data_IF_819335143691
#
_entry.id   IF_819335143691
#
_cell.length_a   1.000
_cell.length_b   1.000
_cell.length_c   1.000
_cell.angle_alpha   90.00
_cell.angle_beta   90.00
_cell.angle_gamma   90.00
#
_symmetry.space_group_name_H-M   'P 1'
#
loop_
_entity.id
_entity.type
_entity.pdbx_description
1 polymer ?
#
# COMPACT_ATOMS: atom_id res chain seq x y z
N UNK A 1 16.85 19.36 -22.58
CA UNK A 1 17.18 19.23 -21.34
C UNK A 1 17.17 18.23 -20.28
N UNK A 2 18.13 17.99 -19.35
CA UNK A 2 18.19 16.98 -18.25
C UNK A 2 17.07 17.32 -17.63
N UNK A 3 16.55 16.47 -17.13
CA UNK A 3 15.44 16.70 -16.19
C UNK A 3 15.86 16.40 -14.96
N UNK A 4 15.80 17.37 -13.86
CA UNK A 4 16.51 17.25 -12.59
C UNK A 4 15.56 16.63 -12.07
N UNK A 5 16.12 15.73 -10.73
CA UNK A 5 15.30 14.51 -9.70
C UNK A 5 15.73 15.13 -8.60
N UNK A 6 14.22 15.49 -7.82
CA UNK A 6 13.96 15.99 -6.17
C UNK A 6 14.43 14.27 -5.37
N UNK A 7 15.58 14.44 -4.60
CA UNK A 7 15.23 13.35 -3.74
C UNK A 7 14.36 13.56 -2.57
N UNK A 8 13.77 12.89 -1.76
CA UNK A 8 13.35 13.16 -0.51
C UNK A 8 13.61 11.82 0.11
N UNK A 9 14.48 12.59 1.56
CA UNK A 9 15.09 11.59 1.86
C UNK A 9 14.48 11.64 3.24
N UNK A 10 14.80 10.10 3.74
CA UNK A 10 14.35 10.14 5.23
C UNK A 10 14.97 10.17 6.20
N UNK A 11 15.25 11.83 7.09
CA UNK A 11 16.12 11.73 8.69
C UNK A 11 15.70 10.58 9.58
N UNK A 12 14.70 11.06 9.98
CA UNK A 12 14.64 10.24 11.24
C UNK A 12 13.31 9.27 10.82
N UNK A 13 13.23 7.65 11.31
CA UNK A 13 12.53 6.73 11.35
C UNK A 13 11.99 6.37 12.67
N UNK A 14 10.74 7.50 12.67
CA UNK A 14 10.09 7.36 13.87
C UNK A 14 9.58 5.18 14.17
N UNK A 15 9.86 4.50 13.22
CA UNK A 15 9.60 3.23 12.83
C UNK A 15 10.95 2.74 13.77
N UNK A 16 11.60 2.98 13.68
CA UNK A 16 12.85 2.43 14.56
C UNK A 16 13.71 3.04 15.33
N UNK A 17 13.40 2.69 16.48
CA UNK A 17 14.27 3.15 17.85
C UNK A 17 15.86 2.61 17.80
N UNK A 18 15.58 2.31 16.73
CA UNK A 18 17.47 1.97 16.64
C UNK A 18 18.10 3.19 15.74
N UNK A 19 19.27 3.66 15.26
CA UNK A 19 19.55 5.05 15.00
C UNK A 19 19.44 5.05 13.55
N UNK A 20 19.18 6.03 12.45
CA UNK A 20 18.68 6.10 11.53
C UNK A 20 19.37 5.56 10.51
N UNK A 21 18.82 4.36 10.00
CA UNK A 21 19.53 3.34 9.14
C UNK A 21 19.82 4.33 7.43
N UNK A 22 18.90 4.75 7.28
CA UNK A 22 18.49 5.25 5.74
C UNK A 22 19.87 6.53 5.45
N UNK A 23 19.77 7.69 6.60
CA UNK A 23 20.65 8.49 6.63
C UNK A 23 22.41 7.86 6.31
N UNK A 24 22.37 6.94 7.15
CA UNK A 24 23.97 5.79 6.88
C UNK A 24 24.09 5.45 5.72
N UNK A 25 23.15 4.85 5.16
CA UNK A 25 23.05 4.32 3.90
C UNK A 25 23.27 5.24 2.50
N UNK A 26 22.51 6.21 2.53
CA UNK A 26 22.78 7.44 2.12
C UNK A 26 23.95 7.70 1.54
N UNK A 27 24.78 8.42 2.69
CA UNK A 27 25.84 8.93 2.91
C UNK A 27 27.01 7.77 2.11
N UNK A 28 26.96 6.13 2.54
CA UNK A 28 27.60 5.38 1.45
C UNK A 28 27.29 5.24 0.22
N UNK A 29 25.94 5.57 -0.13
CA UNK A 29 25.77 5.13 -1.98
C UNK A 29 25.13 6.62 -2.46
N UNK A 30 25.44 7.23 -1.57
CA UNK A 30 25.65 9.10 -2.31
C UNK A 30 26.05 9.27 -3.41
N UNK A 31 27.58 8.71 -3.75
CA UNK A 31 28.34 8.88 -4.96
C UNK A 31 27.48 8.26 -6.45
N UNK A 32 27.05 7.37 -5.93
CA UNK A 32 26.39 6.54 -7.31
C UNK A 32 25.18 6.33 -7.11
N UNK A 33 24.59 7.20 -6.42
CA UNK A 33 23.20 7.76 -6.90
C UNK A 33 22.99 9.21 -7.56
N UNK A 34 24.07 9.90 -6.92
CA UNK A 34 24.52 10.97 -7.54
C UNK A 34 24.54 10.79 -9.29
N UNK A 35 25.70 9.80 -9.59
CA UNK A 35 26.32 9.46 -10.91
C UNK A 35 24.67 9.00 -11.68
N UNK A 36 23.93 8.17 -11.38
CA UNK A 36 22.98 7.34 -12.02
C UNK A 36 21.89 8.54 -12.01
N UNK A 37 21.42 9.33 -11.01
CA UNK A 37 20.30 10.15 -10.92
C UNK A 37 20.43 12.12 -11.72
N UNK A 38 22.20 12.11 -11.88
CA UNK A 38 21.92 13.77 -11.56
C UNK A 38 21.23 14.14 -13.16
N UNK A 39 21.07 15.65 -13.27
CA UNK A 39 20.93 16.83 -11.68
C UNK A 39 20.18 16.29 -11.00
N UNK A 40 20.79 16.17 -9.42
CA UNK A 40 19.52 16.10 -8.49
C UNK A 40 19.64 16.78 -7.57
N UNK A 41 19.06 16.97 -6.03
CA UNK A 41 18.53 17.86 -6.00
C UNK A 41 18.00 17.04 -4.49
N UNK A 42 17.91 17.53 -3.35
CA UNK A 42 17.79 16.68 -2.14
C UNK A 42 17.59 17.71 -0.91
N UNK A 43 15.90 16.78 -0.37
CA UNK A 43 14.99 17.48 0.67
C UNK A 43 15.00 16.28 1.60
N UNK A 44 15.39 16.89 2.83
CA UNK A 44 15.45 16.08 3.89
C UNK A 44 13.89 16.09 4.55
N UNK A 45 13.99 15.03 5.27
CA UNK A 45 12.19 14.73 5.85
C UNK A 45 12.41 14.16 7.14
N UNK A 46 11.28 14.88 8.25
CA UNK A 46 11.35 13.66 9.23
C UNK A 46 10.22 12.85 9.20
N UNK A 47 8.63 13.14 8.28
CA UNK A 47 7.86 12.37 8.29
C UNK A 47 6.74 12.30 7.32
N UNK A 48 5.74 11.89 7.17
CA UNK A 48 4.53 11.82 6.03
C UNK A 48 4.25 13.34 5.56
N UNK A 49 3.95 14.13 6.58
CA UNK A 49 3.36 15.58 6.35
C UNK A 49 4.67 16.56 5.93
N UNK A 50 5.63 16.21 6.12
CA UNK A 50 7.18 17.57 5.62
C UNK A 50 6.86 16.25 4.35
N UNK A 51 6.97 15.35 4.05
CA UNK A 51 7.34 14.74 2.83
C UNK A 51 6.34 15.07 1.69
N UNK A 52 5.19 15.17 2.15
CA UNK A 52 3.80 16.07 1.49
C UNK A 52 3.75 16.91 1.36
N UNK A 53 4.40 17.87 1.94
CA UNK A 53 4.52 19.36 1.62
C UNK A 53 5.62 19.42 0.71
N UNK A 54 6.75 18.92 0.97
CA UNK A 54 7.54 19.44 0.42
C UNK A 54 7.60 18.60 -1.80
N UNK A 55 6.86 17.66 -1.77
CA UNK A 55 6.35 16.93 -2.90
C UNK A 55 5.60 17.85 -3.66
N UNK A 56 4.62 18.23 -2.64
CA UNK A 56 3.58 20.01 -3.79
C UNK A 56 4.71 20.57 -3.87
N UNK A 57 5.21 20.80 -3.05
CA UNK A 57 6.26 22.30 -3.33
C UNK A 57 7.18 22.16 -4.77
N UNK A 58 7.83 20.78 -4.51
CA UNK A 58 8.49 20.68 -5.67
C UNK A 58 8.06 20.38 -6.96
N UNK A 59 6.67 19.79 -7.07
CA UNK A 59 6.04 20.08 -8.11
C UNK A 59 5.72 21.26 -9.01
N UNK A 60 5.02 21.68 -7.87
CA UNK A 60 4.88 23.78 -8.52
C UNK A 60 6.29 24.51 -8.73
N UNK A 61 7.32 23.93 -8.40
CA UNK A 61 8.53 24.16 -8.88
C UNK A 61 9.02 24.00 -10.02
N UNK A 62 8.14 23.12 -11.00
CA UNK A 62 8.52 22.12 -12.10
C UNK A 62 9.58 21.12 -11.87
N UNK A 63 9.42 20.03 -10.59
CA UNK A 63 10.21 19.15 -10.46
C UNK A 63 8.99 17.85 -11.15
N UNK A 64 9.64 17.33 -12.47
CA UNK A 64 8.66 16.63 -12.50
C UNK A 64 9.28 14.69 -12.82
N UNK A 65 10.59 14.90 -12.26
CA UNK A 65 10.75 13.26 -11.16
C UNK A 65 11.38 13.69 -9.90
N UNK A 66 10.25 13.20 -8.94
CA UNK A 66 10.52 12.87 -6.97
C UNK A 66 10.67 11.79 -6.54
N UNK A 67 11.47 11.02 -5.94
CA UNK A 67 11.90 9.89 -6.08
C UNK A 67 11.74 10.06 -3.98
N UNK A 68 11.07 9.04 -3.47
CA UNK A 68 11.24 8.79 -1.98
C UNK A 68 12.19 7.75 -1.48
N UNK A 69 13.03 8.19 -0.92
CA UNK A 69 14.28 7.37 -0.10
C UNK A 69 14.05 7.10 1.64
N UNK A 70 13.22 6.30 2.01
CA UNK A 70 12.85 6.08 3.09
C UNK A 70 11.87 5.12 3.25
N UNK A 71 11.03 4.94 4.23
CA UNK A 71 10.02 3.87 4.76
C UNK A 71 8.80 4.50 4.50
N UNK A 72 7.61 3.88 4.94
CA UNK A 72 6.13 3.59 4.19
C UNK A 72 5.79 4.99 4.38
N UNK A 73 5.80 5.46 5.54
CA UNK A 73 5.13 7.19 5.70
C UNK A 73 6.18 8.56 4.49
N UNK A 74 7.16 7.93 4.52
CA UNK A 74 7.47 9.23 3.69
C UNK A 74 7.30 8.94 2.04
N UNK A 75 7.11 7.61 1.20
CA UNK A 75 6.65 7.21 0.23
C UNK A 75 4.90 7.63 0.45
N UNK A 76 4.15 7.23 1.74
CA UNK A 76 3.04 7.74 1.52
C UNK A 76 2.63 9.36 1.43
N UNK A 77 3.74 10.17 1.94
CA UNK A 77 3.99 11.77 1.90
C UNK A 77 4.34 11.90 0.56
N UNK A 78 4.85 11.65 -0.29
CA UNK A 78 5.26 11.78 -1.74
C UNK A 78 4.11 11.45 -2.55
N UNK A 79 3.03 10.36 -1.91
CA UNK A 79 2.07 9.99 -3.00
C UNK A 79 0.70 10.93 -2.75
N UNK A 80 0.80 11.53 -1.43
CA UNK A 80 -0.68 12.88 -0.78
C UNK A 80 -0.16 13.91 -1.49
N UNK A 81 1.06 14.62 -1.84
CA UNK A 81 1.58 15.73 -2.25
C UNK A 81 1.45 16.06 -3.37
N UNK A 82 2.09 14.67 -4.55
CA UNK A 82 1.28 14.09 -5.18
C UNK A 82 -0.39 14.53 -6.12
N UNK A 83 -1.13 14.00 -4.85
CA UNK A 83 -2.36 13.53 -5.84
C UNK A 83 -3.35 14.94 -5.54
N UNK A 84 -2.74 16.16 -4.59
CA UNK A 84 -2.90 17.85 -4.46
C UNK A 84 -3.12 18.37 -5.63
N UNK A 85 -2.06 17.75 -6.78
CA UNK A 85 -2.09 18.56 -7.95
C UNK A 85 -3.30 18.47 -8.76
N UNK A 86 -3.69 18.95 -10.26
CA UNK A 86 -4.47 18.97 -10.86
C UNK A 86 -4.22 17.52 -11.70
N UNK A 87 -4.88 16.96 -12.56
CA UNK A 87 -4.92 15.36 -13.14
C UNK A 87 -3.96 15.78 -14.39
N UNK A 88 -3.95 16.81 -15.02
CA UNK A 88 -3.26 16.71 -16.27
C UNK A 88 -1.77 17.31 -15.65
N UNK A 89 -1.34 17.77 -14.58
CA UNK A 89 0.09 17.94 -13.71
C UNK A 89 0.57 16.70 -13.01
N UNK A 90 -0.61 15.49 -12.31
CA UNK A 90 0.01 14.54 -12.44
C UNK A 90 0.30 13.51 -13.32
N UNK A 91 -0.62 13.36 -14.41
CA UNK A 91 -0.16 12.51 -15.33
C UNK A 91 1.47 12.82 -15.88
N UNK A 92 1.93 13.87 -15.78
CA UNK A 92 3.74 14.94 -15.96
C UNK A 92 4.64 13.96 -15.60
N UNK A 93 4.15 13.48 -14.31
CA UNK A 93 5.15 13.28 -13.34
C UNK A 93 5.87 11.67 -12.83
N UNK A 94 6.99 11.45 -12.41
CA UNK A 94 7.35 10.19 -12.68
C UNK A 94 7.94 10.23 -11.18
N UNK A 95 7.11 9.49 -10.60
CA UNK A 95 7.42 9.32 -9.05
C UNK A 95 8.28 7.47 -8.93
N UNK A 96 9.30 7.95 -8.04
CA UNK A 96 10.15 6.95 -7.93
C UNK A 96 9.88 6.26 -6.20
N UNK A 97 10.43 5.28 -5.98
CA UNK A 97 10.88 4.56 -4.69
C UNK A 97 12.21 4.07 -4.69
N UNK A 98 12.99 4.60 -3.97
CA UNK A 98 14.61 3.98 -3.72
C UNK A 98 14.58 3.34 -2.51
N UNK A 99 14.72 1.98 -2.09
CA UNK A 99 15.16 1.69 -1.35
C UNK A 99 16.53 0.79 -0.72
N UNK A 100 16.94 1.53 0.40
CA UNK A 100 18.35 1.63 0.67
C UNK A 100 18.33 0.52 1.61
N UNK A 101 18.65 -0.64 1.80
CA UNK A 101 18.54 -2.06 2.57
C UNK A 101 17.19 -3.11 2.78
N UNK A 102 16.29 -3.16 3.00
CA UNK A 102 15.56 -4.09 3.58
C UNK A 102 14.61 -3.75 2.57
N UNK A 103 14.01 -4.53 1.16
CA UNK A 103 13.17 -4.25 0.86
C UNK A 103 12.02 -3.90 1.25
N UNK A 104 11.42 -2.73 1.17
CA UNK A 104 10.34 -2.36 1.78
C UNK A 104 9.02 -2.51 0.91
N UNK A 105 7.52 -2.99 1.54
CA UNK A 105 6.05 -3.43 0.73
C UNK A 105 6.36 -2.54 -0.45
N UNK A 106 6.67 -0.97 -0.48
CA UNK A 106 6.52 -0.53 -1.17
C UNK A 106 7.49 -0.97 -3.09
N UNK A 107 8.72 -1.32 -2.52
CA UNK A 107 9.27 -1.98 -3.21
C UNK A 107 9.00 -3.06 -3.83
N UNK A 108 8.75 -3.69 -3.22
CA UNK A 108 7.67 -4.90 -3.63
C UNK A 108 6.63 -4.91 -4.84
N UNK A 109 5.56 -4.00 -3.80
CA UNK A 109 4.20 -3.63 -4.78
C UNK A 109 5.09 -3.27 -6.27
N UNK A 110 5.73 -2.44 -6.17
CA UNK A 110 6.36 -1.59 -7.63
C UNK A 110 7.04 -2.72 -8.51
N UNK A 111 7.39 -3.76 -7.66
CA UNK A 111 8.62 -5.04 -8.52
C UNK A 111 10.26 -4.70 -8.62
N UNK A 112 10.68 -3.10 -7.30
CA UNK A 112 11.65 -2.80 -7.01
C UNK A 112 12.56 -4.11 -7.67
N UNK A 113 13.96 -4.25 -7.81
CA UNK A 113 14.46 -5.11 -7.34
C UNK A 113 15.54 -4.85 -5.92
N UNK A 114 15.97 -6.14 -5.89
CA UNK A 114 16.91 -6.17 -4.23
C UNK A 114 18.42 -5.13 -4.90
N UNK A 115 18.94 -5.29 -5.79
CA UNK A 115 20.19 -4.88 -5.95
C UNK A 115 20.07 -3.28 -6.31
N UNK A 116 21.10 -2.14 -5.57
CA UNK A 116 20.99 -1.05 -5.86
C UNK A 116 21.17 -0.42 -6.96
N UNK A 117 22.40 -0.59 -7.59
CA UNK A 117 22.79 -0.95 -9.31
C UNK A 117 21.61 -0.54 -9.89
N UNK A 118 20.64 -1.75 -10.30
CA UNK A 118 19.36 -2.00 -11.20
C UNK A 118 18.60 -1.09 -10.40
N UNK A 119 18.00 -0.91 -9.30
CA UNK A 119 16.99 0.27 -8.56
C UNK A 119 17.45 1.61 -9.38
N UNK A 120 18.74 2.29 -9.24
CA UNK A 120 19.36 3.13 -10.17
C UNK A 120 18.92 3.05 -11.71
N UNK A 121 19.14 1.98 -12.11
CA UNK A 121 18.80 1.77 -14.15
C UNK A 121 17.84 1.96 -14.24
N UNK A 122 16.94 1.59 -13.34
CA UNK A 122 15.33 1.99 -13.71
C UNK A 122 15.14 3.46 -13.32
N UNK A 123 15.13 3.66 -12.63
CA UNK A 123 14.79 5.06 -11.82
C UNK A 123 14.92 6.08 -13.04
N UNK A 124 16.34 6.09 -13.26
CA UNK A 124 17.17 6.57 -14.51
C UNK A 124 16.44 6.42 -15.83
N UNK A 125 16.18 5.01 -16.39
CA UNK A 125 15.60 4.77 -17.03
C UNK A 125 14.01 5.95 -17.16
N UNK A 126 13.14 5.82 -16.28
CA UNK A 126 11.94 6.73 -15.83
C UNK A 126 11.05 6.16 -16.58
N UNK A 127 10.34 4.93 -17.00
CA UNK A 127 9.62 4.36 -17.50
C UNK A 127 8.67 4.35 -16.53
N UNK A 128 7.02 4.77 -16.93
CA UNK A 128 6.17 5.01 -16.02
C UNK A 128 4.80 4.33 -16.28
N UNK A 129 4.67 3.43 -15.17
CA UNK A 129 3.02 2.80 -15.41
C UNK A 129 2.13 3.89 -14.46
N UNK A 130 1.02 3.94 -14.82
CA UNK A 130 -0.25 4.46 -14.14
C UNK A 130 -0.84 3.62 -13.08
N UNK A 131 -1.00 3.97 -11.87
CA UNK A 131 -1.09 2.90 -11.04
C UNK A 131 -2.47 3.90 -10.35
N UNK A 132 -3.22 2.85 -9.84
CA UNK A 132 -4.56 3.29 -9.12
C UNK A 132 -3.48 3.81 -7.78
N UNK A 133 -4.58 4.77 -7.10
CA UNK A 133 -4.81 5.18 -5.73
C UNK A 133 -6.07 5.03 -5.11
N UNK A 134 -6.12 4.13 -3.73
CA UNK A 134 -6.75 4.65 -2.70
C UNK A 134 -7.07 5.57 -1.86
N UNK A 135 -7.87 5.72 -1.40
CA UNK A 135 -8.57 7.17 -0.95
C UNK A 135 -9.29 6.76 -0.06
N UNK A 136 -9.05 7.19 1.22
CA UNK A 136 -9.96 6.90 2.63
C UNK A 136 -10.20 7.82 3.08
N UNK A 137 -11.44 8.16 3.58
CA UNK A 137 -12.16 9.18 4.20
C UNK A 137 -13.04 8.67 5.47
N UNK A 138 -12.66 9.46 6.72
CA UNK A 138 -12.85 8.51 7.75
C UNK A 138 -13.57 10.07 9.02
N UNK A 139 -13.63 9.60 10.21
CA UNK A 139 -13.90 10.73 10.93
C UNK A 139 -12.09 11.24 11.74
N UNK A 140 -12.34 12.36 11.64
CA UNK A 140 -10.55 13.39 12.36
C UNK A 140 -10.74 12.47 13.56
N UNK A 141 -9.18 12.55 13.93
CA UNK A 141 -9.07 12.46 14.86
C UNK A 141 -9.13 13.43 16.03
N UNK A 142 -8.95 14.69 16.08
CA UNK A 142 -9.02 15.80 16.55
C UNK A 142 -10.33 16.21 17.02
N UNK A 143 -11.26 15.32 17.15
CA UNK A 143 -12.46 15.46 17.83
C UNK A 143 -13.33 16.87 17.33
N UNK A 144 -12.84 17.42 16.29
CA UNK A 144 -13.67 18.99 16.03
C UNK A 144 -14.59 18.52 14.46
N UNK A 145 -15.36 17.84 14.80
CA UNK A 145 -16.24 17.03 13.84
C UNK A 145 -16.18 16.75 12.24
N UNK A 146 -15.09 16.94 11.94
CA UNK A 146 -14.38 17.42 10.39
C UNK A 146 -13.94 15.51 10.06
N UNK A 147 -13.97 15.74 8.71
CA UNK A 147 -13.41 14.21 8.17
C UNK A 147 -12.38 14.56 7.68
N UNK A 148 -11.02 13.58 8.19
CA UNK A 148 -9.76 13.25 7.90
C UNK A 148 -9.58 12.55 6.43
N UNK A 149 -8.75 12.53 5.75
CA UNK A 149 -9.14 11.97 4.45
C UNK A 149 -7.38 11.42 4.21
N UNK A 150 -6.56 10.43 3.53
CA UNK A 150 -5.94 10.41 3.04
C UNK A 150 -5.66 9.08 1.53
N UNK A 151 -4.37 9.36 0.66
CA UNK A 151 -4.38 8.39 -0.03
C UNK A 151 -3.01 7.47 0.28
N UNK A 152 -3.23 6.41 -0.87
CA UNK A 152 -2.57 4.93 -0.44
C UNK A 152 -2.54 4.03 -1.61
N UNK A 153 -0.98 3.56 -1.63
CA UNK A 153 -1.19 2.69 -2.60
C UNK A 153 -0.51 1.52 -2.26
N UNK A 154 -0.59 1.10 -0.94
CA UNK A 154 -0.38 0.03 -0.47
C UNK A 154 -1.75 -0.95 -0.09
N UNK A 155 -2.36 -0.04 0.78
CA UNK A 155 -3.43 -0.34 1.82
C UNK A 155 -4.11 0.32 2.84
N UNK A 156 -5.22 0.09 3.14
CA UNK A 156 -5.43 0.73 4.34
C UNK A 156 -5.91 -0.70 5.20
N UNK A 157 -5.76 -0.11 6.61
CA UNK A 157 -6.10 -1.21 7.33
C UNK A 157 -7.27 -0.71 8.79
N UNK A 158 -7.88 -0.97 9.19
CA UNK A 158 -8.60 -0.77 10.65
C UNK A 158 -8.57 -1.87 11.37
N UNK A 159 -9.38 -2.38 12.72
CA UNK A 159 -9.94 -3.36 13.71
C UNK A 159 -8.66 -3.30 14.48
N UNK A 160 -8.78 -3.92 15.83
CA UNK A 160 -8.01 -4.19 16.61
C UNK A 160 -6.19 -4.78 16.60
N UNK A 161 -6.46 -5.65 15.55
CA UNK A 161 -5.11 -6.37 15.13
C UNK A 161 -4.06 -4.54 13.81
N UNK A 162 -4.76 -4.06 13.25
CA UNK A 162 -3.63 -3.12 12.82
C UNK A 162 -3.38 -1.83 13.92
N UNK A 163 -4.23 -1.72 14.88
CA UNK A 163 -3.53 -1.22 15.71
C UNK A 163 -2.52 -1.40 16.50
N UNK A 164 -2.23 -2.83 16.58
CA UNK A 164 -0.88 -3.22 17.38
C UNK A 164 0.46 -2.70 16.02
N UNK A 165 0.47 -1.96 15.41
CA UNK A 165 1.09 -1.61 13.87
C UNK A 165 1.78 -0.75 14.56
N UNK A 166 1.55 0.46 15.44
CA UNK A 166 3.19 1.16 15.35
C UNK A 166 4.45 0.34 16.15
N UNK A 167 5.39 0.96 14.80
CA UNK A 167 6.07 1.01 15.15
C UNK A 167 7.78 0.60 16.14
N UNK A 168 7.45 -0.64 16.01
CA UNK A 168 8.61 -1.49 16.97
C UNK A 168 10.02 -1.79 15.87
N UNK A 169 10.82 -1.37 15.95
CA UNK A 169 12.30 -1.20 15.59
C UNK A 169 12.83 -2.48 15.42
N UNK A 170 12.63 -2.97 16.26
CA UNK A 170 13.38 -4.52 16.63
C UNK A 170 12.28 -5.29 16.47
N UNK A 171 13.28 -6.60 16.08
CA UNK A 171 11.76 -7.68 15.74
C UNK A 171 11.46 -8.33 17.40
N UNK A 172 12.19 -8.62 18.21
CA UNK A 172 11.64 -8.54 19.55
C UNK A 172 10.52 -8.12 19.70
N UNK A 173 10.99 -6.74 19.73
CA UNK A 173 9.66 -5.77 20.24
C UNK A 173 8.40 -6.03 19.02
N UNK A 174 8.82 -6.14 17.60
CA UNK A 174 7.58 -6.49 16.74
C UNK A 174 6.68 -8.06 17.49
N UNK A 175 7.55 -8.87 17.58
CA UNK A 175 6.91 -10.32 18.50
C UNK A 175 6.02 -9.87 19.40
N UNK A 176 6.74 -9.18 20.20
CA UNK A 176 6.07 -8.98 21.66
C UNK A 176 4.86 -8.41 21.68
N UNK A 177 4.41 -6.92 20.69
CA UNK A 177 3.17 -6.28 20.34
C UNK A 177 2.70 -7.49 19.49
N UNK A 178 2.92 -7.69 18.80
CA UNK A 178 2.22 -8.86 17.89
C UNK A 178 1.03 -9.48 19.07
N UNK A 179 2.07 -10.04 19.60
CA UNK A 179 1.53 -10.94 20.68
C UNK A 179 0.53 -10.29 21.91
N UNK A 180 0.90 -9.35 22.40
CA UNK A 180 0.35 -8.66 23.33
C UNK A 180 -1.06 -7.90 22.43
N UNK A 181 -0.95 -7.58 21.18
CA UNK A 181 -2.53 -7.28 19.97
C UNK A 181 -3.50 -8.74 20.13
N UNK A 182 -2.59 -9.17 19.59
CA UNK A 182 -3.26 -10.65 19.85
C UNK A 182 -3.92 -10.98 20.80
N UNK A 183 -3.54 -11.16 22.39
CA UNK A 183 -3.98 -11.41 23.21
C UNK A 183 -4.84 -10.19 23.82
N UNK A 184 -4.71 -8.88 23.16
CA UNK A 184 -5.50 -7.80 23.73
C UNK A 184 -7.03 -7.97 23.01
N UNK A 185 -6.43 -8.54 21.58
CA UNK A 185 -7.83 -8.59 20.72
C UNK A 185 -8.61 -9.97 21.37
N UNK A 186 -7.39 -10.98 21.44
CA UNK A 186 -8.21 -11.67 21.83
C UNK A 186 -9.07 -12.06 23.08
N UNK A 187 -8.34 -11.18 24.49
CA UNK A 187 -8.81 -11.16 25.93
C UNK A 187 -10.74 -10.18 24.88
N UNK A 188 -10.58 -8.83 24.26
CA UNK A 188 -11.67 -8.33 24.14
C UNK A 188 -13.07 -9.56 23.34
N UNK A 189 -12.50 -10.67 21.87
CA UNK A 189 -13.21 -11.32 21.61
C UNK A 189 -14.14 -12.42 22.74
N UNK A 190 -13.34 -12.63 24.04
CA UNK A 190 -13.58 -14.10 25.25
C UNK A 190 -14.53 -13.00 26.00
N UNK A 191 -14.02 -11.86 26.45
CA UNK A 191 -15.04 -11.22 26.55
C UNK A 191 -16.15 -10.35 26.04
N UNK A 192 -16.42 -11.11 24.59
CA UNK A 192 -17.87 -10.27 24.11
C UNK A 192 -17.79 -9.01 23.77
N UNK A 193 -16.76 -8.29 23.53
CA UNK A 193 -16.34 -6.94 23.59
C UNK A 193 -15.76 -6.92 22.19
N UNK A 194 -15.69 -7.70 21.65
CA UNK A 194 -15.27 -7.94 20.01
C UNK A 194 -16.37 -6.75 19.46
N UNK A 195 -14.91 -5.64 18.69
CA UNK A 195 -15.56 -4.68 17.74
C UNK A 195 -16.26 -5.08 16.73
N UNK A 196 -17.71 -4.75 16.32
CA UNK A 196 -18.65 -4.85 15.49
C UNK A 196 -18.72 -3.78 14.27
N UNK A 197 -18.54 -4.56 13.15
CA UNK A 197 -19.01 -3.30 11.99
C UNK A 197 -19.66 -4.32 10.63
N UNK A 198 -20.21 -3.38 10.38
CA UNK A 198 -20.46 -4.09 8.72
C UNK A 198 -19.87 -3.03 7.44
N UNK A 199 -19.34 -4.22 6.64
CA UNK A 199 -18.33 -4.07 5.74
C UNK A 199 -18.94 -3.78 4.45
N UNK A 200 -19.43 -3.19 3.86
CA UNK A 200 -19.92 -2.54 2.46
C UNK A 200 -19.18 -2.79 1.05
N UNK A 201 -19.38 -3.34 0.00
CA UNK A 201 -18.73 -3.27 -1.01
C UNK A 201 -19.52 -2.75 -2.63
N UNK A 202 -19.23 -1.71 -3.00
CA UNK A 202 -19.84 -1.48 -4.24
C UNK A 202 -21.47 -1.21 -3.95
N UNK A 203 -22.22 -1.25 -2.48
CA UNK A 203 -23.33 -0.97 -1.97
C UNK A 203 -24.10 -2.41 -1.49
N UNK A 204 -22.98 -3.79 -1.31
CA UNK A 204 -23.70 -4.15 -1.00
C UNK A 204 -22.93 -4.95 0.21
N UNK A 205 -23.52 -5.08 1.53
CA UNK A 205 -23.34 -5.85 2.42
C UNK A 205 -22.68 -6.71 2.54
N UNK A 206 -21.55 -7.57 2.50
CA UNK A 206 -20.49 -8.13 2.31
C UNK A 206 -19.92 -9.20 3.88
N UNK A 207 -20.26 -8.14 4.56
CA UNK A 207 -19.96 -8.94 6.14
C UNK A 207 -20.56 -8.01 7.09
N UNK A 208 -21.13 -8.93 8.40
CA UNK A 208 -22.10 -7.87 9.79
C UNK A 208 -21.36 -8.79 10.31
N UNK A 209 -20.43 -8.29 11.27
CA UNK A 209 -20.12 -8.77 12.53
C UNK A 209 -18.89 -8.36 13.90
N UNK A 210 -18.91 -9.26 14.46
CA UNK A 210 -17.45 -8.93 15.23
C UNK A 210 -16.10 -9.36 14.20
N UNK A 211 -15.26 -8.29 14.20
CA UNK A 211 -13.87 -8.18 13.57
C UNK A 211 -12.97 -8.14 14.05
N UNK A 212 -11.78 -8.39 14.36
CA UNK A 212 -10.46 -8.39 14.04
C UNK A 212 -9.27 -7.38 13.37
N UNK A 213 -9.53 -7.57 12.05
CA UNK A 213 -9.18 -7.10 11.18
C UNK A 213 -9.61 -6.77 10.08
N UNK A 214 -9.95 -5.62 9.32
CA UNK A 214 -10.48 -5.33 7.99
C UNK A 214 -8.79 -4.48 7.16
N UNK A 215 -8.65 -4.88 6.22
CA UNK A 215 -7.79 -5.03 4.97
C UNK A 215 -8.35 -4.49 3.86
N UNK A 216 -8.10 -3.16 3.00
CA UNK A 216 -8.17 -2.51 1.63
C UNK A 216 -7.00 -1.85 0.97
N UNK A 217 -6.73 -3.24 -0.09
CA UNK A 217 -5.78 -3.09 -0.32
C UNK A 217 -5.48 -2.91 -2.24
N UNK A 218 -4.71 -1.96 -2.65
CA UNK A 218 -4.39 -1.44 -3.60
C UNK A 218 -2.96 -2.16 -4.47
N UNK A 219 -2.02 -2.86 -3.74
CA UNK A 219 -1.12 -3.63 -3.56
C UNK A 219 -0.76 -5.20 -3.36
N UNK A 220 -0.03 -5.89 -3.64
CA UNK A 220 0.12 -7.10 -2.94
C UNK A 220 0.63 -7.41 -1.76
N UNK A 221 1.36 -6.36 -1.64
CA UNK A 221 2.13 -6.64 0.04
C UNK A 221 1.61 -5.66 1.16
N UNK A 222 1.10 -6.02 2.22
CA UNK A 222 1.03 -5.06 3.03
C UNK A 222 2.24 -5.24 4.11
N UNK A 223 2.36 -3.93 4.61
CA UNK A 223 3.92 -4.13 5.68
C UNK A 223 3.75 -4.90 6.56
N UNK A 224 2.84 -5.28 7.31
CA UNK A 224 2.90 -6.40 8.58
C UNK A 224 2.25 -7.99 7.91
N UNK A 225 1.55 -7.99 7.21
CA UNK A 225 1.11 -9.41 6.79
C UNK A 225 1.77 -10.00 5.49
N UNK A 226 2.92 -9.19 4.97
CA UNK A 226 3.61 -9.62 3.69
C UNK A 226 2.61 -9.57 2.71
N UNK A 227 2.92 -11.15 2.01
CA UNK A 227 1.90 -10.74 0.69
C UNK A 227 0.47 -11.28 1.15
N UNK A 228 -0.34 -10.36 1.15
CA UNK A 228 -2.16 -10.19 1.55
C UNK A 228 -2.99 -10.51 0.32
N UNK A 229 -2.44 -10.05 -0.73
CA UNK A 229 -3.61 -10.03 -2.20
C UNK A 229 -2.44 -10.27 -3.38
N UNK A 230 -2.52 -11.69 -3.02
CA UNK A 230 -1.03 -11.76 -4.63
C UNK A 230 -1.92 -12.01 -5.81
N UNK A 231 -2.98 -11.35 -6.08
CA UNK A 231 -3.42 -11.50 -7.45
C UNK A 231 -3.95 -9.99 -7.42
N UNK A 232 -3.83 -9.32 -6.50
CA UNK A 232 -3.81 -7.30 -6.42
C UNK A 232 -3.31 -6.99 -7.61
N UNK A 233 -3.87 -6.30 -8.49
CA UNK A 233 -3.45 -5.41 -9.51
C UNK A 233 -3.60 -3.89 -9.65
N UNK A 234 -2.38 -3.52 -9.04
CA UNK A 234 -2.77 -1.92 -9.29
C UNK A 234 -2.85 -1.05 -9.83
N UNK A 235 -3.71 -1.65 -11.53
CA UNK A 235 -3.98 -1.02 -12.35
C UNK A 235 -5.15 -1.11 -13.27
N UNK A 236 -6.02 -1.86 -11.99
CA UNK A 236 -7.46 -2.19 -12.74
C UNK A 236 -8.68 -1.67 -12.58
N UNK A 237 -8.48 -0.59 -11.12
CA UNK A 237 -9.54 0.28 -10.99
C UNK A 237 -10.72 -0.13 -9.61
N UNK A 238 -10.01 -1.78 -9.54
CA UNK A 238 -10.40 -2.40 -8.29
C UNK A 238 -9.50 -2.56 -7.21
N UNK A 239 -9.86 -2.39 -5.80
CA UNK A 239 -9.51 -2.48 -4.35
C UNK A 239 -9.79 -3.98 -3.82
N UNK A 240 -8.78 -4.84 -3.61
CA UNK A 240 -8.50 -6.19 -2.72
C UNK A 240 -9.42 -5.79 -1.11
N UNK A 241 -10.22 -5.59 -1.26
CA UNK A 241 -10.82 -5.88 0.20
C UNK A 241 -10.82 -7.51 1.06
N UNK A 242 -10.31 -7.54 2.30
CA UNK A 242 -9.54 -8.84 2.86
C UNK A 242 -10.32 -8.46 4.43
N UNK A 243 -10.67 -9.49 5.19
CA UNK A 243 -11.66 -9.16 6.46
C UNK A 243 -11.08 -10.51 7.42
N UNK A 244 -10.91 -10.06 9.07
CA UNK A 244 -10.63 -11.53 9.28
C UNK A 244 -11.61 -11.20 10.59
N UNK A 245 -12.97 -11.95 10.73
CA UNK A 245 -13.68 -12.35 11.58
C UNK A 245 -13.34 -12.28 13.40
N UNK A 246 -13.62 -12.01 13.73
CA UNK A 246 -13.61 -12.49 15.27
C UNK A 246 -14.17 -13.49 16.30
N UNK A 247 -13.59 -14.78 15.52
CA UNK A 247 -13.95 -16.11 16.22
C UNK A 247 -13.41 -16.20 17.80
N UNK A 248 -12.24 -16.75 17.76
CA UNK A 248 -11.70 -17.12 19.04
C UNK A 248 -10.17 -16.67 19.06
N UNK A 249 -9.57 -16.62 20.67
CA UNK A 249 -7.97 -16.56 20.59
C UNK A 249 -7.64 -17.54 19.92
N UNK A 250 -7.63 -18.94 19.68
CA UNK A 250 -6.97 -19.84 19.41
C UNK A 250 -7.06 -19.98 17.58
N UNK A 251 -8.81 -19.02 17.08
CA UNK A 251 -8.42 -18.78 15.52
C UNK A 251 -7.41 -17.53 15.32
N UNK A 252 -7.23 -16.90 16.44
CA UNK A 252 -6.31 -15.53 15.83
C UNK A 252 -4.84 -15.95 15.86
N UNK A 253 -4.40 -16.90 17.05
CA UNK A 253 -3.18 -17.32 16.95
C UNK A 253 -2.84 -19.08 15.98
N UNK A 254 -3.52 -19.44 15.88
CA UNK A 254 -3.15 -20.92 14.49
C UNK A 254 -3.42 -19.64 13.42
N UNK A 255 -4.11 -18.59 13.06
CA UNK A 255 -3.71 -17.37 11.74
C UNK A 255 -2.39 -16.71 11.82
N UNK A 256 -1.79 -16.26 13.13
CA UNK A 256 -1.17 -15.77 12.92
C UNK A 256 0.34 -17.19 13.06
N UNK A 257 0.21 -17.82 13.77
CA UNK A 257 1.09 -19.30 13.76
C UNK A 257 1.21 -19.60 12.06
N UNK A 258 0.24 -19.38 11.02
CA UNK A 258 0.43 -19.82 9.97
C UNK A 258 0.93 -18.69 9.10
N UNK A 259 0.90 -17.61 9.63
CA UNK A 259 1.83 -16.68 8.45
C UNK A 259 3.27 -16.67 8.45
N UNK A 260 3.94 -17.34 9.81
CA UNK A 260 5.07 -17.56 10.12
C UNK A 260 5.53 -18.90 9.43
N UNK A 261 4.58 -20.16 8.96
CA UNK A 261 5.05 -21.31 8.27
C UNK A 261 4.82 -21.05 6.93
N UNK A 262 4.71 -19.43 6.30
CA UNK A 262 4.33 -19.17 4.74
C UNK A 262 2.35 -19.63 4.47
N UNK A 263 2.05 -19.47 5.29
CA UNK A 263 -0.08 -20.19 5.33
C UNK A 263 -0.56 -18.76 4.64
N UNK A 264 -1.60 -18.96 4.31
CA UNK A 264 -2.42 -17.84 3.59
C UNK A 264 -3.17 -17.48 4.64
N UNK A 265 -2.76 -16.03 5.36
CA UNK A 265 -3.49 -15.32 6.51
C UNK A 265 -5.04 -15.48 6.58
N UNK A 266 -5.63 -15.35 5.11
CA UNK A 266 -7.32 -14.97 4.89
C UNK A 266 -7.35 -16.23 4.46
N UNK A 267 -8.61 -16.86 4.42
CA UNK A 267 -9.29 -17.70 4.02
C UNK A 267 -10.01 -17.13 2.97
N UNK A 268 -9.88 -17.64 2.08
CA UNK A 268 -11.13 -17.29 0.29
C UNK A 268 -12.25 -16.52 0.78
N UNK A 269 -13.39 -16.93 1.42
CA UNK A 269 -14.60 -16.58 1.92
C UNK A 269 -14.56 -15.39 3.01
N UNK A 270 -13.47 -14.70 3.07
CA UNK A 270 -13.14 -13.10 3.76
C UNK A 270 -12.39 -12.28 2.45
N UNK A 271 -12.60 -12.48 1.22
CA UNK A 271 -11.78 -11.77 0.40
C UNK A 271 -12.73 -11.51 -0.55
N UNK A 272 -13.01 -10.30 -1.23
CA UNK A 272 -13.48 -9.88 -2.63
C UNK A 272 -12.91 -8.46 -2.95
N UNK A 273 -13.16 -7.98 -4.10
CA UNK A 273 -12.89 -6.95 -5.00
C UNK A 273 -14.02 -5.96 -5.25
N UNK A 274 -13.50 -4.89 -5.16
CA UNK A 274 -14.51 -3.35 -5.37
C UNK A 274 -13.87 -2.29 -5.92
N UNK A 275 -14.93 -1.12 -5.88
CA UNK A 275 -14.21 0.37 -5.91
C UNK A 275 -14.37 1.28 -4.90
N UNK A 276 -15.67 1.33 -4.19
CA UNK A 276 -16.16 1.97 -3.51
C UNK A 276 -16.52 0.83 -2.11
N UNK A 277 -15.66 0.91 -1.08
CA UNK A 277 -15.64 0.13 0.33
C UNK A 277 -16.44 1.26 1.21
N UNK A 278 -17.41 0.62 2.57
CA UNK A 278 -17.76 1.12 3.57
C UNK A 278 -17.60 0.53 4.78
N UNK A 279 -17.21 0.98 6.01
CA UNK A 279 -17.15 0.43 7.15
C UNK A 279 -17.35 1.39 7.86
N UNK A 280 -18.89 0.62 8.68
CA UNK A 280 -19.63 1.35 9.50
C UNK A 280 -19.72 0.62 10.79
N UNK A 281 -18.97 0.96 11.75
CA UNK A 281 -19.78 0.31 13.26
C UNK A 281 -20.99 0.53 13.87
N UNK A 282 -21.08 -0.48 14.19
CA UNK A 282 -22.61 -0.68 14.97
C UNK A 282 -22.81 -0.71 16.15
N UNK A 283 -22.02 -0.53 16.62
CA UNK A 283 -22.48 0.19 18.09
C UNK A 283 -21.40 1.38 18.58
N UNK A 284 -21.96 2.27 19.64
CA UNK A 284 -21.15 3.92 19.59
C UNK A 284 -19.58 3.33 20.30
N UNK A 285 -19.21 2.30 20.53
CA UNK A 285 -17.94 2.32 21.58
C UNK A 285 -16.97 1.39 20.12
N UNK A 286 -17.83 1.06 19.01
CA UNK A 286 -16.69 0.43 18.07
C UNK A 286 -16.49 1.49 16.82
N UNK A 287 -16.83 2.37 16.99
CA UNK A 287 -16.53 3.65 16.20
C UNK A 287 -15.15 4.49 16.52
N UNK A 288 -14.75 3.57 17.97
CA UNK A 288 -13.28 4.08 18.35
C UNK A 288 -11.92 3.50 17.58
N UNK A 289 -12.04 2.57 17.00
CA UNK A 289 -11.50 1.96 15.96
C UNK A 289 -10.46 2.83 14.44
N UNK A 290 -9.26 2.80 15.10
CA UNK A 290 -9.17 3.10 13.92
C UNK A 290 -8.06 2.73 13.24
N UNK A 291 -8.49 3.93 11.90
CA UNK A 291 -7.89 3.38 10.38
C UNK A 291 -6.65 4.46 10.02
N UNK A 292 -5.84 3.71 9.38
CA UNK A 292 -4.80 3.68 9.23
C UNK A 292 -4.36 3.90 7.44
N UNK A 293 -3.49 4.50 6.63
CA UNK A 293 -3.49 4.14 5.53
C UNK A 293 -2.08 3.99 5.09
N UNK A 294 -1.34 3.10 4.27
CA UNK A 294 0.05 2.85 4.34
C UNK A 294 0.88 2.76 5.71
N UNK A 295 0.34 2.70 6.71
CA UNK A 295 1.09 2.43 8.20
C UNK A 295 0.94 4.27 8.47
N UNK A 296 0.54 5.18 7.80
CA UNK A 296 -0.11 6.51 8.54
C UNK A 296 -1.26 6.39 9.46
N UNK A 297 -1.50 6.48 10.67
CA UNK A 297 -2.95 7.06 11.32
C UNK A 297 -3.39 7.97 10.03
N UNK A 298 -4.49 7.88 9.95
CA UNK A 298 -5.69 8.58 9.69
C UNK A 298 -7.30 9.48 10.64
N UNK A 299 -7.62 8.47 11.32
CA UNK A 299 -8.60 8.87 11.96
C UNK A 299 -9.55 7.61 12.50
N UNK A 300 -10.82 7.91 12.50
CA UNK A 300 -11.51 6.45 13.38
C UNK A 300 -12.67 6.23 12.10
N UNK A 301 -12.94 4.74 12.53
CA UNK A 301 -14.46 4.76 12.20
C UNK A 301 -15.59 5.24 12.19
N UNK A 302 -16.50 5.97 11.30
CA UNK A 302 -16.69 5.27 9.92
C UNK A 302 -15.90 5.61 8.88
N UNK A 303 -15.65 5.19 7.95
CA UNK A 303 -14.39 4.96 6.63
C UNK A 303 -15.63 4.52 5.40
N UNK A 304 -15.00 5.35 4.37
CA UNK A 304 -15.39 4.85 3.19
C UNK A 304 -13.78 5.00 2.19
N UNK A 305 -13.69 3.97 1.73
CA UNK A 305 -12.60 3.72 0.95
C UNK A 305 -12.65 3.45 -0.97
N UNK A 306 -12.50 4.77 -1.50
CA UNK A 306 -13.09 4.80 -3.09
C UNK A 306 -11.33 4.23 -3.34
N UNK A 307 -11.42 3.74 -4.99
CA UNK A 307 -10.16 3.66 -5.45
C UNK A 307 -9.92 5.52 -6.29
N UNK A 308 -9.35 5.82 -6.74
CA UNK A 308 -8.73 6.58 -7.83
C UNK A 308 -8.01 5.93 -9.06
N UNK A 309 -8.70 5.52 -10.17
CA UNK A 309 -7.70 4.77 -10.85
C UNK A 309 -6.72 5.65 -11.66
N UNK A 310 -5.96 4.81 -12.04
CA UNK A 310 -4.77 5.26 -13.41
C UNK A 310 -4.44 6.16 -12.96
N UNK A 311 -4.21 6.78 -11.77
CA UNK A 311 -3.65 8.26 -11.57
C UNK A 311 -2.56 8.57 -11.30
N UNK A 312 -1.75 7.95 -11.00
CA UNK A 312 -0.11 8.25 -10.05
C UNK A 312 0.80 7.50 -11.49
N UNK A 313 1.72 8.14 -12.26
CA UNK A 313 2.90 7.63 -12.93
C UNK A 313 3.92 7.06 -12.01
N UNK A 314 4.20 5.78 -11.61
CA UNK A 314 4.80 5.17 -10.93
C UNK A 314 6.20 4.86 -12.18
N UNK A 315 7.82 5.30 -11.56
CA UNK A 315 8.80 4.40 -12.07
C UNK A 315 8.84 2.69 -11.84
N UNK A 316 8.80 1.68 -12.70
CA UNK A 316 9.03 0.71 -13.30
C UNK A 316 10.30 0.05 -13.95
N UNK A 317 10.19 -1.07 -13.62
CA UNK A 317 11.37 -1.67 -15.05
C UNK A 317 10.30 -1.61 -16.28
N UNK A 318 11.38 -1.60 -17.48
CA UNK A 318 10.06 -1.55 -18.49
C UNK A 318 9.70 -2.96 -19.21
N UNK A 319 9.76 -4.28 -18.92
CA UNK A 319 9.73 -5.04 -18.82
C UNK A 319 8.63 -5.66 -18.31
N UNK A 320 8.40 -5.34 -16.71
CA UNK A 320 7.20 -4.92 -16.21
C UNK A 320 5.78 -4.09 -16.62
N UNK A 321 6.25 -3.41 -17.18
CA UNK A 321 5.29 -2.21 -17.50
C UNK A 321 4.71 -2.88 -19.11
N UNK A 322 5.36 -3.32 -20.03
CA UNK A 322 5.00 -3.75 -21.51
C UNK A 322 4.29 -4.81 -20.97
N UNK A 323 4.47 -6.21 -19.76
CA UNK A 323 3.34 -7.08 -19.58
C UNK A 323 2.23 -7.15 -19.02
N UNK A 324 2.83 -5.78 -18.26
CA UNK A 324 0.57 -5.12 -17.81
C UNK A 324 0.24 -4.53 -18.55
N UNK A 325 0.63 -3.92 -19.62
CA UNK A 325 -0.20 -3.44 -20.41
C UNK A 325 -0.87 -4.02 -21.79
N UNK A 326 0.02 -5.41 -21.67
CA UNK A 326 -0.33 -6.42 -22.53
C UNK A 326 -1.57 -7.19 -21.71
N UNK A 327 -1.37 -7.72 -20.39
CA UNK A 327 -2.67 -7.99 -19.55
C UNK A 327 -3.56 -7.45 -20.06
N UNK A 328 -3.71 -6.13 -19.95
CA UNK A 328 -4.51 -5.22 -20.06
C UNK A 328 -5.41 -5.22 -21.12
N UNK A 329 -4.54 -4.58 -22.15
CA UNK A 329 -5.68 -4.83 -23.74
C UNK A 329 -6.16 -6.18 -23.86
N UNK A 330 -5.27 -6.99 -23.20
CA UNK A 330 -6.21 -8.21 -23.45
C UNK A 330 -7.28 -8.68 -22.54
N UNK A 331 -7.75 -8.06 -21.46
CA UNK A 331 -8.60 -7.72 -20.62
C UNK A 331 -9.84 -6.81 -21.18
N UNK A 332 -9.43 -6.27 -21.66
CA UNK A 332 -10.50 -5.27 -22.29
C UNK A 332 -10.78 -5.41 -24.00
N UNK A 333 -10.43 -6.32 -24.38
CA UNK A 333 -11.08 -7.33 -25.39
C UNK A 333 -12.46 -7.67 -24.97
N UNK A 334 -13.21 -7.92 -25.81
CA UNK A 334 -14.84 -8.09 -25.75
C UNK A 334 -14.83 -9.78 -25.69
N UNK A 335 -15.25 -10.25 -25.23
CA UNK A 335 -15.21 -11.73 -25.26
C UNK A 335 -15.28 -12.61 -26.01
N UNK A 336 -16.02 -12.11 -27.36
CA UNK A 336 -16.71 -12.33 -28.90
C UNK A 336 -14.70 -12.59 -29.31
N UNK A 337 -13.94 -12.16 -28.95
CA UNK A 337 -12.66 -11.45 -29.67
C UNK A 337 -11.35 -13.08 -29.20
N UNK A 338 -11.81 -12.69 -27.82
CA UNK A 338 -10.85 -13.76 -27.36
C UNK A 338 -11.21 -15.20 -27.17
N UNK A 339 -12.26 -15.79 -27.66
CA UNK A 339 -12.86 -16.55 -27.97
C UNK A 339 -12.48 -17.05 -29.92
N UNK A 340 -12.75 -16.10 -30.35
CA UNK A 340 -12.03 -16.25 -31.61
C UNK A 340 -10.69 -16.37 -31.89
N UNK A 341 -9.75 -15.62 -30.70
CA UNK A 341 -8.35 -16.12 -30.87
C UNK A 341 -7.99 -17.35 -30.57
N UNK A 342 -8.67 -18.27 -29.33
CA UNK A 342 -8.34 -19.47 -29.43
C UNK A 342 -8.87 -20.84 -30.05
N UNK A 343 -9.38 -20.33 -31.49
CA UNK A 343 -9.86 -21.04 -32.37
C UNK A 343 -8.83 -20.86 -33.28
N UNK A 344 -8.36 -20.29 -33.72
CA UNK A 344 -6.75 -19.90 -34.45
C UNK A 344 -5.60 -20.08 -34.10
N UNK A 345 -5.10 -20.29 -32.74
CA UNK A 345 -4.17 -20.97 -32.16
C UNK A 345 -4.45 -22.66 -32.23
N UNK A 346 -4.56 -23.47 -33.83
CA UNK A 346 -5.00 -24.68 -33.54
C UNK A 346 -4.01 -25.88 -32.78
N UNK A 347 -4.56 -26.10 -31.38
CA UNK A 347 -4.00 -27.05 -30.71
C UNK A 347 -5.06 -28.21 -30.92
N UNK A 348 -4.34 -28.84 -32.33
CA UNK A 348 -4.90 -30.09 -32.47
C UNK A 348 -4.88 -31.31 -30.97
N UNK A 349 -5.85 -31.30 -30.31
CA UNK A 349 -5.72 -32.43 -29.47
C UNK A 349 -5.38 -33.76 -30.51
N UNK A 350 -3.76 -34.64 -30.36
CA UNK A 350 -4.11 -35.57 -30.85
C UNK A 350 -4.98 -36.41 -29.23
N UNK A 351 -5.63 -37.41 -29.94
CA UNK A 351 -6.21 -38.19 -29.31
C UNK A 351 -4.95 -39.41 -29.53
N UNK A 352 -4.35 -40.00 -28.27
CA UNK A 352 -3.57 -40.91 -28.06
C UNK A 352 -4.78 -42.23 -27.85
N UNK A 353 -5.11 -43.33 -28.74
CA UNK A 353 -5.70 -44.45 -28.46
C UNK A 353 -4.48 -45.45 -27.85
#
# INVERSE_FOLDING_TARGET
MRQTTLILLECRSRESGAAPRVPLLWRHYAAEIAEALSPLELVQVEGPDEAEAAAFDAAVLGFSRIVAVGGSAVANGLVNGIMRLAEGHRRRMQIGFLCLGQRSPWARTVGQPSALARQLEILAAGHTLPYDVGHVECRSAAGDGKAAARHFLLGAACGPLSAAWPLAARPALRLARMAGSLLGAGGRCLAGHAPQVALEVDGREVYRGPWALGLVMGGRHYPLFGETAPEANPSDGTLDVAWIPAASVWDLAGRALGLWVGGDLLPAPSRCQGSRIRIVPLGEADGAQTIEADGVPVGFLPASVRVVPRTLPIIVEAVAARMRERTRRASELPDAVLAGGLRAVGLRRQRAE
#
